data_IF_439296314246
#
_entry.id   IF_439296314246
#
_cell.length_a   1.000
_cell.length_b   1.000
_cell.length_c   1.000
_cell.angle_alpha   90.00
_cell.angle_beta   90.00
_cell.angle_gamma   90.00
#
_symmetry.space_group_name_H-M   'P 1'
#
loop_
_entity.id
_entity.type
_entity.pdbx_description
1 polymer ?
#
# COMPACT_ATOMS: atom_id res chain seq x y z
N UNK A 1 -15.04 -1.37 7.50
CA UNK A 1 -15.27 -0.19 7.70
C UNK A 1 -14.97 1.21 6.76
N UNK A 2 -15.39 2.33 6.68
CA UNK A 2 -15.71 3.05 6.14
C UNK A 2 -14.07 3.50 6.37
N UNK A 3 -13.12 3.77 5.37
CA UNK A 3 -12.14 4.69 5.10
C UNK A 3 -12.66 6.13 6.09
N UNK A 4 -11.37 6.12 6.49
CA UNK A 4 -11.28 7.96 7.61
C UNK A 4 -11.25 9.25 6.62
N UNK A 5 -10.83 10.10 6.77
CA UNK A 5 -10.97 11.40 5.73
C UNK A 5 -9.71 12.01 5.55
N UNK A 6 -8.60 11.63 6.59
CA UNK A 6 -7.49 11.71 6.11
C UNK A 6 -6.84 10.50 5.24
N UNK A 7 -7.21 9.05 5.10
CA UNK A 7 -6.67 8.26 4.16
C UNK A 7 -7.24 8.60 2.79
N UNK A 8 -8.14 8.88 2.92
CA UNK A 8 -9.42 9.41 1.55
C UNK A 8 -8.09 11.05 0.81
N UNK A 9 -7.94 11.96 1.95
CA UNK A 9 -6.88 12.72 1.44
C UNK A 9 -5.48 12.41 0.67
N UNK A 10 -4.92 11.40 1.76
CA UNK A 10 -3.87 10.82 1.19
C UNK A 10 -3.84 10.29 -0.05
N UNK A 11 -4.95 9.61 -0.41
CA UNK A 11 -4.59 9.22 -1.59
C UNK A 11 -5.19 10.22 -2.52
N UNK A 12 -5.72 10.63 -2.69
CA UNK A 12 -5.99 11.57 -3.64
C UNK A 12 -4.88 12.52 -3.89
N UNK A 13 -4.23 12.99 -2.66
CA UNK A 13 -2.86 13.48 -2.58
C UNK A 13 -2.36 12.67 -3.72
N UNK A 14 -1.80 11.60 -3.95
CA UNK A 14 -0.94 10.39 -4.67
C UNK A 14 -2.26 10.40 -6.32
N UNK A 15 -3.29 9.99 -6.23
CA UNK A 15 -3.43 10.45 -7.52
C UNK A 15 -3.56 11.59 -7.95
N UNK A 16 -3.26 12.49 -7.38
CA UNK A 16 -2.71 13.48 -7.89
C UNK A 16 -1.66 14.24 -8.32
N UNK A 17 -0.57 13.23 -8.35
CA UNK A 17 0.75 13.44 -8.53
C UNK A 17 1.46 13.95 -7.48
N UNK A 18 0.50 14.25 -6.46
CA UNK A 18 1.82 14.97 -5.66
C UNK A 18 2.39 14.20 -4.42
N UNK A 19 3.36 14.95 -4.01
CA UNK A 19 4.25 13.74 -2.66
C UNK A 19 2.93 14.44 -1.35
N UNK A 20 2.94 13.21 -0.39
CA UNK A 20 2.75 13.56 0.75
C UNK A 20 3.50 12.76 1.54
N UNK A 21 3.76 13.16 2.90
CA UNK A 21 3.92 12.57 4.28
C UNK A 21 2.58 12.29 5.15
N UNK A 22 2.67 11.60 5.41
CA UNK A 22 1.77 10.76 6.32
C UNK A 22 1.98 10.94 7.86
N UNK A 23 1.27 11.09 9.04
CA UNK A 23 1.71 10.76 10.39
C UNK A 23 0.69 10.38 11.31
N UNK A 24 1.15 9.32 11.51
CA UNK A 24 -0.38 8.41 12.21
C UNK A 24 -0.02 7.35 13.24
N UNK A 25 -0.56 6.96 14.30
CA UNK A 25 0.22 5.78 15.22
C UNK A 25 -0.26 4.21 14.41
N UNK A 26 0.12 3.48 15.29
CA UNK A 26 0.41 2.08 14.68
C UNK A 26 -1.36 1.74 15.17
N UNK A 27 -1.56 0.63 14.04
CA UNK A 27 -3.00 0.35 14.12
C UNK A 27 -3.99 1.50 13.52
N UNK A 28 -4.04 2.53 13.16
CA UNK A 28 -4.44 3.40 12.55
C UNK A 28 -4.89 3.23 10.79
N UNK A 29 -4.58 2.16 10.45
CA UNK A 29 -4.62 1.89 8.58
C UNK A 29 -3.70 2.96 8.55
N UNK A 30 -2.92 3.49 8.18
CA UNK A 30 -1.96 3.71 7.39
C UNK A 30 -0.92 3.21 6.16
N UNK A 31 -1.85 1.35 6.13
CA UNK A 31 -1.11 1.11 4.85
C UNK A 31 -2.58 1.27 3.71
N UNK A 32 -3.50 1.27 3.81
CA UNK A 32 -4.84 1.46 3.24
C UNK A 32 -4.52 2.87 2.08
N UNK A 33 -4.30 4.17 2.76
CA UNK A 33 -3.87 5.33 1.50
C UNK A 33 -2.90 4.94 0.41
N UNK A 34 -1.76 3.98 0.89
CA UNK A 34 -0.83 3.39 -0.06
C UNK A 34 -1.17 2.95 -1.59
N UNK A 35 -2.08 1.64 -1.19
CA UNK A 35 -2.91 0.89 -2.59
C UNK A 35 -4.56 1.85 -2.78
N UNK A 36 -4.55 2.26 -2.68
CA UNK A 36 -6.23 2.92 -2.88
C UNK A 36 -6.38 3.63 -4.17
N UNK A 37 -5.13 4.26 -4.73
CA UNK A 37 -5.04 4.51 -6.17
C UNK A 37 -5.13 3.57 -6.70
N UNK A 38 -4.98 2.46 -6.69
CA UNK A 38 -4.68 0.87 -7.25
C UNK A 38 -6.37 0.20 -7.41
N UNK A 39 -7.07 0.61 -6.50
CA UNK A 39 -8.39 0.50 -6.78
C UNK A 39 -8.80 1.83 -7.91
N UNK A 40 -8.15 2.76 -8.54
CA UNK A 40 -9.03 3.78 -9.25
C UNK A 40 -8.56 3.66 -10.22
N UNK A 41 -7.32 3.23 -10.56
CA UNK A 41 -6.39 2.87 -12.50
C UNK A 41 -6.10 1.70 -12.24
N UNK A 42 -6.31 1.04 -13.31
CA UNK A 42 -5.51 -0.34 -13.30
C UNK A 42 -4.53 -0.01 -14.13
N UNK A 43 -4.09 1.05 -14.64
CA UNK A 43 -2.47 1.09 -15.40
C UNK A 43 -1.91 1.69 -14.05
N UNK A 44 -2.25 1.65 -12.74
CA UNK A 44 -1.21 2.11 -11.83
C UNK A 44 -0.09 0.92 -11.24
N UNK A 45 0.91 1.30 -10.83
CA UNK A 45 2.04 -0.04 -10.02
C UNK A 45 2.18 1.10 -8.78
N UNK A 46 2.19 0.24 -7.79
CA UNK A 46 2.61 1.22 -6.22
C UNK A 46 3.91 0.13 -6.41
N UNK A 47 5.27 1.10 -6.13
CA UNK A 47 6.28 0.50 -5.18
C UNK A 47 6.37 0.40 -3.57
N UNK A 48 5.96 -0.53 -2.92
CA UNK A 48 6.27 0.13 -1.61
C UNK A 48 7.68 -0.76 -0.58
N UNK A 49 8.21 0.38 -0.26
CA UNK A 49 9.71 0.34 0.38
C UNK A 49 9.37 -0.45 1.73
N UNK A 50 9.59 -1.41 2.34
CA UNK A 50 9.05 -2.26 3.95
C UNK A 50 10.36 -2.43 4.27
N UNK A 51 11.00 -1.79 5.52
CA UNK A 51 12.07 -1.96 6.11
C UNK A 51 12.39 -3.96 6.75
N UNK A 52 11.13 -4.27 6.41
CA UNK A 52 10.94 -5.86 7.21
C UNK A 52 10.55 -6.65 6.12
N UNK A 53 11.03 -7.91 5.82
CA UNK A 53 10.68 -8.96 4.77
C UNK A 53 9.42 -9.66 5.25
N UNK A 54 9.33 -9.86 6.73
CA UNK A 54 8.08 -10.00 7.33
C UNK A 54 6.83 -9.23 7.38
N UNK A 55 7.16 -8.14 7.08
CA UNK A 55 5.86 -7.02 7.05
C UNK A 55 5.41 -6.85 5.55
N UNK A 56 6.46 -6.66 4.43
CA UNK A 56 6.26 -7.15 2.94
C UNK A 56 5.48 -8.39 2.56
N UNK A 57 6.07 -9.54 3.57
CA UNK A 57 5.06 -10.77 3.07
C UNK A 57 3.74 -10.38 3.17
N UNK A 58 3.64 -10.07 4.71
CA UNK A 58 2.36 -9.53 5.01
C UNK A 58 1.24 -8.95 4.75
N UNK A 59 1.85 -7.68 4.00
CA UNK A 59 1.30 -6.81 3.10
C UNK A 59 0.89 -7.41 1.87
N UNK A 60 1.82 -8.21 1.14
CA UNK A 60 1.64 -8.66 -0.34
C UNK A 60 0.28 -9.90 -0.22
N UNK A 61 0.35 -10.61 1.28
CA UNK A 61 -0.81 -11.46 1.08
C UNK A 61 -2.18 -10.61 1.80
N UNK A 62 -2.54 -9.45 2.50
CA UNK A 62 -3.29 -8.76 2.87
C UNK A 62 -3.99 -8.65 1.04
N UNK A 63 -2.87 -7.58 0.26
CA UNK A 63 -3.20 -7.17 -0.96
C UNK A 63 -4.11 -8.11 -1.78
N UNK A 64 -3.71 -9.66 -2.21
CA UNK A 64 -4.12 -10.63 -2.59
C UNK A 64 -5.50 -10.33 -2.12
N UNK A 65 -5.59 -10.82 -0.84
CA UNK A 65 -7.09 -11.19 -0.17
C UNK A 65 -7.99 -9.81 -0.70
N UNK A 66 -7.60 -8.37 -0.89
CA UNK A 66 -8.14 -7.20 -1.51
C UNK A 66 -8.30 -7.16 -2.97
N UNK A 67 -8.25 -8.43 -3.56
CA UNK A 67 -8.05 -8.32 -5.38
C UNK A 67 -7.27 -8.02 -5.90
N UNK A 68 -6.20 -7.01 -5.15
CA UNK A 68 -4.81 -6.52 -5.65
C UNK A 68 -4.38 -7.52 -6.31
N UNK A 69 -3.35 -7.26 -7.38
CA UNK A 69 -1.78 -8.15 -7.70
C UNK A 69 -1.02 -7.43 -6.70
N UNK A 70 -0.35 -8.59 -6.23
CA UNK A 70 0.83 -8.11 -5.45
C UNK A 70 1.48 -9.03 -5.04
N UNK A 71 3.08 -8.85 -5.38
CA UNK A 71 4.18 -9.04 -4.92
C UNK A 71 5.37 -9.22 -3.77
N UNK A 72 5.60 -9.51 -2.66
CA UNK A 72 7.08 -9.21 -1.87
C UNK A 72 8.22 -9.74 -2.79
N UNK A 73 9.02 -8.66 -3.06
CA UNK A 73 10.60 -8.79 -3.96
C UNK A 73 11.63 -8.58 -2.62
N UNK A 74 12.10 -9.77 -1.84
CA UNK A 74 13.63 -10.20 -1.44
C UNK A 74 14.16 -10.97 -1.18
N UNK A 75 14.85 -11.13 -0.39
CA UNK A 75 15.77 -12.21 -0.47
C UNK A 75 15.35 -13.54 -0.96
N UNK A 76 14.26 -14.30 -0.01
CA UNK A 76 13.67 -15.72 -0.33
C UNK A 76 13.20 -15.62 -1.83
N UNK A 77 12.53 -14.61 -2.73
CA UNK A 77 12.31 -14.09 -3.95
C UNK A 77 13.49 -14.43 -5.38
N UNK A 78 14.74 -14.19 -4.73
CA UNK A 78 16.12 -14.85 -5.46
C UNK A 78 16.62 -15.76 -5.19
N UNK A 79 16.33 -16.86 -4.49
CA UNK A 79 16.15 -18.50 -4.24
C UNK A 79 15.89 -19.62 -5.02
N UNK A 80 14.47 -19.06 -5.80
CA UNK A 80 13.83 -19.40 -6.90
C UNK A 80 14.39 -19.29 -8.18
#
# INVERSE_FOLDING_TARGET
KDPTWWQLQAAQTVIQRRDCVVSAGTGSGKTLPFVMPLFYDDGLVAVILSPLTALANEQAEQFREWNLRAVAINEDTLAE
#
